data_IF_482682843184
#
_entry.id   IF_482682843184
#
_cell.length_a   1.000
_cell.length_b   1.000
_cell.length_c   1.000
_cell.angle_alpha   90.00
_cell.angle_beta   90.00
_cell.angle_gamma   90.00
#
_symmetry.space_group_name_H-M   'P 1'
#
loop_
_entity.id
_entity.type
_entity.pdbx_description
1 polymer ?
#
# COMPACT_ATOMS: atom_id res chain seq x y z
N UNK A 1 3.60 -7.99 -8.97
CA UNK A 1 3.21 -7.39 -7.59
C UNK A 1 2.43 -8.70 -7.37
N UNK A 2 2.15 -8.97 -5.69
CA UNK A 2 1.46 -9.52 -4.77
C UNK A 2 1.50 -8.73 -3.42
N UNK A 3 0.69 -8.52 -3.34
CA UNK A 3 -0.36 -7.83 -2.16
C UNK A 3 -0.97 -9.14 -0.76
N UNK A 4 0.18 -8.85 0.04
CA UNK A 4 -0.18 -10.08 1.08
C UNK A 4 -0.27 -9.28 2.37
N UNK A 5 -1.14 -10.22 3.54
CA UNK A 5 -1.57 -9.90 4.70
C UNK A 5 -2.38 -8.59 4.94
N UNK A 6 -3.32 -8.37 3.84
CA UNK A 6 -4.34 -7.01 3.66
C UNK A 6 -4.88 -6.58 4.76
N UNK A 7 -4.87 -5.83 5.57
CA UNK A 7 -5.94 -5.25 6.66
C UNK A 7 -6.42 -4.27 6.92
N UNK A 8 -7.45 -3.75 6.43
CA UNK A 8 -7.92 -2.16 6.77
C UNK A 8 -8.73 -2.98 8.27
N UNK A 9 -8.06 -1.63 9.51
CA UNK A 9 -8.92 -1.06 10.99
C UNK A 9 -9.41 0.14 10.27
N UNK A 10 -10.43 0.07 9.78
CA UNK A 10 -11.30 1.63 9.47
C UNK A 10 -11.47 1.82 10.97
N UNK A 11 -11.59 1.50 12.14
CA UNK A 11 -11.93 1.95 13.40
C UNK A 11 -9.91 2.73 14.11
N UNK A 12 -9.48 2.86 13.52
CA UNK A 12 -8.44 3.02 14.24
C UNK A 12 -7.88 4.23 12.79
N UNK A 13 -7.99 3.98 11.79
CA UNK A 13 -7.73 4.53 10.58
C UNK A 13 -6.80 4.22 10.42
N UNK A 14 -6.22 2.71 9.89
CA UNK A 14 -4.89 2.27 9.58
C UNK A 14 -5.04 0.90 8.33
N UNK A 15 -4.27 1.31 7.87
CA UNK A 15 -3.96 0.13 6.76
C UNK A 15 -2.71 -0.52 6.75
N UNK A 16 -2.57 -1.97 6.96
CA UNK A 16 -1.62 -2.66 6.62
C UNK A 16 -1.39 -3.83 5.66
N UNK A 17 -0.11 -3.57 4.77
CA UNK A 17 0.31 -5.30 3.94
C UNK A 17 1.49 -4.90 4.23
N UNK A 18 1.88 -5.83 3.05
CA UNK A 18 3.27 -6.30 2.44
C UNK A 18 3.07 -6.28 1.09
N UNK A 19 3.29 -5.69 0.11
CA UNK A 19 3.93 -5.61 -1.06
C UNK A 19 5.41 -6.76 -1.54
N UNK A 20 5.19 -7.96 -2.50
CA UNK A 20 5.70 -8.80 -2.84
C UNK A 20 6.19 -7.93 -4.11
N UNK A 21 7.45 -7.77 -5.09
CA UNK A 21 7.69 -7.60 -6.60
C UNK A 21 8.84 -8.51 -6.08
N UNK A 22 8.26 -9.49 -7.02
CA UNK A 22 9.48 -10.50 -7.78
C UNK A 22 10.43 -11.20 -6.29
N UNK A 23 10.11 -11.68 -5.38
CA UNK A 23 10.27 -11.96 -4.15
C UNK A 23 11.40 -10.75 -3.53
N UNK A 24 10.89 -9.52 -4.07
CA UNK A 24 11.93 -8.41 -3.12
C UNK A 24 10.29 -7.73 -2.40
N UNK A 25 10.26 -8.17 -1.19
CA UNK A 25 9.18 -7.58 0.16
C UNK A 25 9.55 -6.50 1.02
N UNK A 26 8.55 -5.62 0.80
CA UNK A 26 8.22 -4.59 1.51
C UNK A 26 6.90 -4.20 2.75
N UNK A 27 6.83 -4.09 4.02
CA UNK A 27 5.82 -4.13 4.93
C UNK A 27 5.68 -2.39 4.55
N UNK A 28 3.94 -2.52 4.21
CA UNK A 28 3.08 -0.97 4.41
C UNK A 28 2.82 -0.97 5.76
N UNK A 29 2.53 0.48 6.25
CA UNK A 29 1.77 1.15 6.68
C UNK A 29 1.39 2.34 7.01
N UNK A 30 0.16 2.46 6.42
CA UNK A 30 -1.13 3.76 6.36
C UNK A 30 -1.61 4.24 7.25
N UNK A 31 -1.58 5.00 8.15
CA UNK A 31 -2.75 6.12 9.39
C UNK A 31 -2.77 7.24 9.14
N UNK A 32 -4.06 7.34 9.20
CA UNK A 32 -4.99 8.79 9.40
C UNK A 32 -4.46 9.53 10.73
N UNK A 33 -4.33 10.89 10.19
CA UNK A 33 -4.22 12.00 10.71
C UNK A 33 -4.73 13.32 11.00
N UNK A 34 -4.65 13.77 12.05
CA UNK A 34 -5.93 15.19 11.75
C UNK A 34 -5.77 15.74 10.02
N UNK A 35 -4.82 15.93 9.34
CA UNK A 35 -4.15 16.59 8.16
C UNK A 35 -4.20 16.01 6.99
N UNK A 36 -4.57 14.43 6.84
CA UNK A 36 -5.08 13.53 5.61
C UNK A 36 -4.20 11.54 6.50
N UNK A 37 -3.33 11.41 5.51
CA UNK A 37 -2.66 10.38 5.60
C UNK A 37 -1.17 10.26 5.19
N UNK A 38 -0.35 9.50 6.62
CA UNK A 38 0.78 9.19 6.53
C UNK A 38 1.01 8.13 6.39
N UNK A 39 1.96 7.85 5.13
CA UNK A 39 2.80 6.42 5.23
C UNK A 39 4.10 6.46 5.82
N UNK A 40 4.03 5.37 6.48
CA UNK A 40 5.55 5.44 7.90
C UNK A 40 6.81 4.69 7.39
N UNK A 41 6.30 3.95 6.26
CA UNK A 41 7.67 3.55 5.83
C UNK A 41 8.16 4.58 4.63
N UNK A 42 9.38 4.66 4.66
CA UNK A 42 9.71 4.73 3.28
C UNK A 42 10.10 4.05 2.12
N UNK A 43 9.20 4.48 0.96
CA UNK A 43 9.01 3.40 -0.16
C UNK A 43 9.98 3.82 -1.05
N UNK A 44 10.66 4.96 -1.42
CA UNK A 44 11.46 5.73 -2.40
C UNK A 44 12.50 4.94 -2.47
N UNK A 45 13.50 3.98 -1.88
CA UNK A 45 14.28 3.01 -2.03
C UNK A 45 13.97 1.57 -2.46
N UNK A 46 12.77 1.57 -2.30
CA UNK A 46 12.06 0.77 -2.86
C UNK A 46 11.44 0.68 -4.04
N UNK A 47 11.04 1.62 -4.44
CA UNK A 47 10.32 2.18 -5.86
C UNK A 47 11.34 2.16 -6.72
N UNK A 48 12.74 2.57 -6.87
CA UNK A 48 13.67 3.02 -7.52
C UNK A 48 14.34 1.44 -7.12
N UNK A 49 14.22 0.94 -6.37
CA UNK A 49 14.83 -0.71 -6.79
C UNK A 49 14.26 -1.42 -7.85
N UNK A 50 12.94 -1.30 -8.10
CA UNK A 50 11.82 -2.28 -8.98
C UNK A 50 11.98 -1.19 -10.29
N UNK A 51 12.04 0.02 -10.10
CA UNK A 51 11.91 1.38 -11.55
C UNK A 51 13.59 0.91 -11.94
N UNK A 52 14.49 0.36 -11.89
CA UNK A 52 15.42 0.20 -12.37
C UNK A 52 15.68 -1.52 -13.17
N UNK A 53 14.52 -2.19 -13.03
CA UNK A 53 14.14 -3.27 -13.73
C UNK A 53 13.03 -3.29 -14.81
N UNK A 54 12.03 -2.96 -13.80
CA UNK A 54 10.70 -2.71 -14.58
C UNK A 54 9.70 -1.24 -13.88
N UNK A 55 10.11 -0.16 -14.86
CA UNK A 55 9.06 1.10 -14.83
C UNK A 55 7.90 0.99 -14.48
N UNK A 56 7.24 0.00 -15.05
CA UNK A 56 5.88 0.27 -15.19
C UNK A 56 5.23 -0.53 -13.94
N UNK A 57 5.83 -1.80 -13.13
CA UNK A 57 5.99 -2.06 -11.91
C UNK A 57 6.00 -1.34 -10.96
N UNK A 58 6.76 -0.10 -11.16
CA UNK A 58 7.40 0.93 -9.82
C UNK A 58 5.99 1.61 -10.19
N UNK A 59 5.63 1.68 -11.17
CA UNK A 59 4.55 2.96 -11.32
C UNK A 59 3.06 2.31 -10.56
N UNK A 60 2.78 0.60 -11.50
CA UNK A 60 1.51 -0.04 -10.96
C UNK A 60 2.11 0.27 -8.81
N UNK A 61 2.65 0.19 -8.53
CA UNK A 61 3.17 0.06 -6.82
C UNK A 61 3.02 1.32 -6.27
N UNK A 62 3.25 2.80 -6.96
CA UNK A 62 3.15 3.94 -6.27
C UNK A 62 1.37 3.72 -6.40
N UNK A 63 0.78 3.84 -7.31
CA UNK A 63 -0.46 4.16 -7.31
C UNK A 63 -1.60 3.22 -6.19
N UNK A 64 -0.95 1.91 -6.59
CA UNK A 64 -1.45 1.41 -5.65
C UNK A 64 -1.59 1.93 -4.04
N UNK A 65 -0.47 2.44 -3.52
CA UNK A 65 0.28 2.88 -2.63
C UNK A 65 -0.65 4.35 -1.97
N UNK A 66 -0.84 5.01 -3.03
CA UNK A 66 -1.53 6.37 -2.70
C UNK A 66 -3.03 5.93 -3.02
N UNK A 67 -3.38 4.84 -4.07
CA UNK A 67 -5.14 4.70 -3.14
C UNK A 67 -4.90 4.49 -1.61
N UNK A 68 -4.03 3.73 -1.38
CA UNK A 68 -4.21 3.10 0.29
C UNK A 68 -4.50 4.86 1.54
N UNK A 69 -3.71 5.57 0.84
CA UNK A 69 -3.57 6.76 1.29
C UNK A 69 -4.93 7.42 1.05
N UNK A 70 -5.44 7.56 0.11
CA UNK A 70 -6.66 8.60 -0.36
C UNK A 70 -8.30 7.79 0.06
N UNK A 71 -8.05 6.22 0.62
CA UNK A 71 -9.33 5.58 1.31
C UNK A 71 -9.12 5.87 2.46
N UNK A 72 -7.85 6.21 3.06
CA UNK A 72 -7.76 6.68 4.82
C UNK A 72 -8.47 8.38 5.00
N UNK A 73 -8.01 9.01 3.87
CA UNK A 73 -8.16 10.40 3.63
C UNK A 73 -9.64 10.78 3.82
N UNK A 74 -10.26 10.09 2.75
CA UNK A 74 -11.80 10.26 2.59
C UNK A 74 -12.99 9.21 3.52
N UNK A 75 -11.94 8.81 4.27
CA UNK A 75 -13.23 7.71 4.62
C UNK A 75 -13.76 6.91 4.60
N UNK A 76 -13.13 6.23 3.19
CA UNK A 76 -13.69 5.53 2.64
C UNK A 76 -13.29 3.97 3.30
N UNK A 77 -14.66 3.29 3.81
CA UNK A 77 -14.64 1.77 3.72
C UNK A 77 -14.67 0.92 3.02
N UNK A 78 -14.11 0.03 2.94
CA UNK A 78 -14.04 -1.25 1.91
C UNK A 78 -12.92 -2.44 2.07
N UNK A 79 -13.29 -3.34 1.81
CA UNK A 79 -12.62 -4.56 2.10
C UNK A 79 -12.50 -5.09 0.45
N UNK A 80 -10.84 -6.00 0.82
CA UNK A 80 -10.47 -6.55 0.08
C UNK A 80 -10.57 -7.84 -0.13
N UNK A 81 -11.24 -8.69 -0.70
CA UNK A 81 -11.67 -10.20 -0.92
C UNK A 81 -10.65 -10.97 -1.78
N UNK A 82 -9.49 -11.98 -1.23
CA UNK A 82 -9.16 -12.62 -2.31
C UNK A 82 -10.78 -13.58 -2.88
N UNK A 83 -10.65 -13.54 -4.43
CA UNK A 83 -11.73 -14.59 -5.02
C UNK A 83 -10.88 -15.73 -4.67
N UNK A 84 -11.35 -16.82 -3.57
CA UNK A 84 -10.89 -17.93 -3.49
C UNK A 84 -12.29 -18.93 -3.99
N UNK A 85 -12.68 -19.57 -5.49
CA UNK A 85 -13.33 -20.35 -5.63
C UNK A 85 -13.06 -21.13 -4.59
#
# INVERSE_FOLDING_TARGET
>A
MIIKNYKYDFSSGRIRYTIDVDGYEIAMEHTKTEYGSVQRNDIDDFLLSVENYDFQEAEMVEEFVDFQSHLLMYGIDFELRNEAE
#
